data_IF_351044722076
#
_entry.id   IF_351044722076
#
_cell.length_a   1.000
_cell.length_b   1.000
_cell.length_c   1.000
_cell.angle_alpha   90.00
_cell.angle_beta   90.00
_cell.angle_gamma   90.00
#
_symmetry.space_group_name_H-M   'P 1'
#
loop_
_entity.id
_entity.type
_entity.pdbx_description
1 polymer ?
#
# COMPACT_ATOMS: atom_id res chain seq x y z
N UNK A 1 -70.37 -29.97 -35.80
CA UNK A 1 -70.39 -30.08 -34.85
C UNK A 1 -70.46 -28.54 -34.15
N UNK A 2 -70.60 -28.40 -33.20
CA UNK A 2 -71.67 -26.97 -32.79
C UNK A 2 -69.91 -25.93 -32.29
N UNK A 3 -70.22 -24.39 -31.77
CA UNK A 3 -69.79 -23.89 -31.03
C UNK A 3 -70.61 -23.85 -30.04
N UNK A 4 -70.40 -23.17 -29.16
CA UNK A 4 -70.03 -22.08 -28.74
C UNK A 4 -69.25 -22.00 -27.30
N UNK A 5 -68.63 -20.42 -27.66
CA UNK A 5 -68.03 -19.48 -26.00
C UNK A 5 -69.59 -19.24 -25.52
N UNK A 6 -70.13 -18.82 -24.24
CA UNK A 6 -70.68 -18.17 -24.03
C UNK A 6 -70.08 -16.95 -22.73
N UNK A 7 -70.90 -15.89 -22.73
CA UNK A 7 -70.77 -14.72 -22.27
C UNK A 7 -71.91 -14.62 -21.17
N UNK A 8 -71.65 -14.28 -19.94
CA UNK A 8 -73.06 -13.32 -18.95
C UNK A 8 -72.24 -13.55 -17.66
N UNK A 9 -72.55 -12.08 -16.70
CA UNK A 9 -73.07 -11.04 -16.92
C UNK A 9 -72.88 -10.38 -15.71
N UNK A 10 -72.92 -9.05 -15.68
CA UNK A 10 -73.91 -7.98 -14.21
C UNK A 10 -73.55 -7.86 -12.96
N UNK A 11 -73.86 -6.72 -12.61
CA UNK A 11 -74.24 -6.04 -11.33
C UNK A 11 -73.21 -5.74 -10.22
N UNK A 12 -72.58 -4.43 -10.40
CA UNK A 12 -73.51 -3.85 -9.07
C UNK A 12 -72.16 -3.85 -7.74
N UNK A 13 -72.12 -2.99 -6.86
CA UNK A 13 -72.32 -1.30 -6.78
C UNK A 13 -71.82 -1.68 -5.21
N UNK A 14 -72.17 0.06 -4.87
CA UNK A 14 -71.17 0.91 -3.56
C UNK A 14 -69.83 -0.12 -2.75
N UNK A 15 -69.02 0.67 -2.60
CA UNK A 15 -69.40 1.69 -1.79
C UNK A 15 -68.58 1.49 -0.51
N UNK A 16 -67.42 2.71 -0.03
CA UNK A 16 -67.37 2.85 1.33
C UNK A 16 -66.28 2.12 2.27
N UNK A 17 -64.62 2.51 2.56
CA UNK A 17 -64.59 3.02 4.24
C UNK A 17 -63.65 1.87 4.22
N UNK A 18 -61.55 2.30 4.24
CA UNK A 18 -60.81 2.22 4.93
C UNK A 18 -60.88 1.92 6.77
N UNK A 19 -60.59 0.95 6.98
CA UNK A 19 -60.20 0.83 8.50
C UNK A 19 -58.72 0.76 8.53
N UNK A 20 -57.65 1.17 8.51
CA UNK A 20 -56.27 0.81 9.34
C UNK A 20 -55.96 0.30 10.82
N UNK A 21 -55.09 -0.87 10.55
CA UNK A 21 -54.66 -1.25 11.95
C UNK A 21 -53.28 -2.68 11.66
N UNK A 22 -52.84 -2.49 12.34
CA UNK A 22 -50.79 -2.77 11.90
C UNK A 22 -51.12 -4.14 12.03
N UNK A 23 -49.86 -5.14 10.80
CA UNK A 23 -49.33 -6.16 10.90
C UNK A 23 -47.89 -5.99 10.78
N UNK A 24 -47.22 -6.61 11.87
CA UNK A 24 -45.64 -6.75 12.05
C UNK A 24 -45.46 -8.05 10.96
N UNK A 25 -44.28 -7.72 10.78
CA UNK A 25 -43.45 -8.34 10.15
C UNK A 25 -43.62 -9.07 8.81
N UNK A 26 -42.41 -8.41 8.17
CA UNK A 26 -41.79 -9.60 7.06
C UNK A 26 -40.20 -9.19 7.01
N UNK A 27 -39.09 -10.09 7.66
CA UNK A 27 -37.32 -9.65 7.14
C UNK A 27 -37.59 -10.30 5.54
N UNK A 28 -37.18 -9.31 4.78
CA UNK A 28 -36.55 -9.94 3.15
C UNK A 28 -35.23 -9.85 3.38
N UNK A 29 -34.37 -10.96 3.36
CA UNK A 29 -34.00 -11.47 2.32
C UNK A 29 -33.22 -10.43 1.55
N UNK A 30 -31.81 -11.05 1.91
CA UNK A 30 -30.80 -10.79 0.44
C UNK A 30 -31.19 -10.04 -0.13
N UNK A 31 -30.86 -8.67 -0.57
CA UNK A 31 -30.37 -7.76 -1.72
C UNK A 31 -28.91 -8.29 -2.49
N UNK A 32 -29.16 -8.60 -3.82
CA UNK A 32 -27.86 -8.90 -4.25
C UNK A 32 -26.60 -8.76 -3.72
N UNK A 33 -26.00 -9.37 -3.53
CA UNK A 33 -24.21 -8.67 -3.05
C UNK A 33 -23.90 -8.29 -4.88
N UNK A 34 -23.78 -6.57 -4.71
CA UNK A 34 -23.17 -5.87 -5.81
C UNK A 34 -21.45 -7.00 -6.06
N UNK A 35 -21.89 -7.56 -6.96
CA UNK A 35 -20.01 -8.06 -7.69
C UNK A 35 -19.58 -6.51 -8.52
N UNK A 36 -19.80 -5.77 -7.16
CA UNK A 36 -18.58 -4.44 -7.92
C UNK A 36 -17.62 -5.12 -8.34
N UNK A 37 -17.18 -4.93 -9.73
CA UNK A 37 -15.91 -4.81 -10.20
C UNK A 37 -14.84 -4.59 -9.64
N UNK A 38 -13.89 -4.79 -9.13
CA UNK A 38 -12.80 -4.37 -8.55
C UNK A 38 -12.38 -3.07 -10.06
N UNK A 39 -13.06 -1.97 -9.51
CA UNK A 39 -12.38 -0.61 -10.75
C UNK A 39 -10.83 -0.60 -10.52
N UNK A 40 -9.80 -1.67 -10.13
CA UNK A 40 -8.33 -2.02 -9.87
C UNK A 40 -7.90 -1.38 -11.28
N UNK A 41 -7.02 -0.05 -11.10
CA UNK A 41 -6.37 0.89 -12.21
C UNK A 41 -6.63 0.63 -13.75
N UNK A 42 -7.81 0.30 -14.18
CA UNK A 42 -7.99 1.15 -15.28
C UNK A 42 -7.84 2.47 -15.96
N UNK A 43 -6.73 3.34 -15.62
CA UNK A 43 -6.04 4.41 -15.96
C UNK A 43 -4.93 4.97 -15.50
N UNK A 44 -4.70 4.15 -14.59
CA UNK A 44 -3.25 4.91 -13.74
C UNK A 44 -2.30 4.55 -15.01
N UNK A 45 -1.32 5.30 -15.11
CA UNK A 45 -0.32 5.32 -15.95
C UNK A 45 0.60 4.82 -14.95
N UNK A 46 1.78 3.59 -15.58
CA UNK A 46 2.31 2.42 -14.71
C UNK A 46 3.67 3.60 -13.54
N UNK A 47 3.69 4.62 -14.26
CA UNK A 47 4.92 5.24 -13.70
C UNK A 47 4.08 6.08 -12.38
N UNK A 48 2.81 6.57 -12.49
CA UNK A 48 2.01 6.74 -10.88
C UNK A 48 2.24 5.76 -9.87
N UNK A 49 2.10 4.28 -10.02
CA UNK A 49 2.53 3.54 -9.30
C UNK A 49 4.24 3.55 -9.04
N UNK A 50 4.68 3.71 -10.02
CA UNK A 50 6.31 3.62 -9.60
C UNK A 50 6.70 5.46 -8.34
N UNK A 51 6.08 6.08 -8.39
CA UNK A 51 5.83 7.06 -7.74
C UNK A 51 5.31 7.05 -6.49
N UNK A 52 3.91 5.98 -6.45
CA UNK A 52 3.69 6.07 -5.15
C UNK A 52 4.46 5.25 -4.44
N UNK A 53 5.21 4.08 -4.97
CA UNK A 53 5.86 3.04 -4.42
C UNK A 53 7.02 4.34 -3.55
N UNK A 54 7.59 4.88 -4.32
CA UNK A 54 8.96 6.39 -3.66
C UNK A 54 7.93 6.70 -2.33
N UNK A 55 7.02 7.51 -2.71
CA UNK A 55 5.81 8.21 -1.77
C UNK A 55 6.45 7.09 -0.23
N UNK A 56 5.53 6.30 -0.60
CA UNK A 56 5.45 5.26 0.34
C UNK A 56 6.91 5.13 1.41
N UNK A 57 8.16 4.44 0.88
CA UNK A 57 9.28 3.87 1.08
C UNK A 57 9.86 5.29 1.81
N UNK A 58 9.41 6.40 1.23
CA UNK A 58 10.27 7.72 1.86
C UNK A 58 9.17 8.30 3.31
N UNK A 59 8.43 7.91 3.40
CA UNK A 59 7.67 7.96 4.37
C UNK A 59 7.48 7.42 5.31
N UNK A 60 7.60 5.81 5.37
CA UNK A 60 8.18 4.52 6.16
C UNK A 60 9.77 5.01 6.98
N UNK A 61 10.31 5.47 6.00
CA UNK A 61 11.98 5.55 6.15
C UNK A 61 11.94 6.82 7.18
N UNK A 62 11.16 8.09 6.98
CA UNK A 62 11.15 9.29 7.69
C UNK A 62 10.30 9.16 9.18
N UNK A 63 9.37 7.97 9.13
CA UNK A 63 8.80 7.07 10.12
C UNK A 63 10.19 5.99 11.36
N UNK A 64 10.61 5.57 10.59
CA UNK A 64 11.63 4.64 11.00
C UNK A 64 12.61 5.18 11.91
N UNK A 65 13.33 6.75 11.12
CA UNK A 65 14.10 7.46 11.78
C UNK A 65 13.62 8.01 12.49
N UNK A 66 12.97 8.68 12.77
CA UNK A 66 11.80 9.32 14.18
C UNK A 66 12.05 8.70 15.35
N UNK A 67 11.43 6.84 14.94
CA UNK A 67 11.34 6.21 16.24
C UNK A 67 12.73 5.60 16.55
N UNK A 68 13.98 5.97 15.73
CA UNK A 68 15.27 5.35 16.44
C UNK A 68 15.98 6.97 16.85
N UNK A 69 15.74 7.49 16.40
CA UNK A 69 15.33 9.04 17.45
C UNK A 69 14.86 9.16 18.80
N UNK A 70 13.69 8.28 18.68
CA UNK A 70 13.37 8.57 20.08
C UNK A 70 13.63 7.29 20.49
N UNK A 71 13.69 6.03 20.04
CA UNK A 71 14.35 5.35 21.04
C UNK A 71 15.66 5.45 21.66
N UNK A 72 16.89 6.61 20.86
CA UNK A 72 18.42 6.97 21.54
C UNK A 72 17.90 7.70 22.72
N UNK A 73 16.58 8.71 22.57
CA UNK A 73 16.26 9.61 23.98
C UNK A 73 15.96 9.00 24.97
N UNK A 74 15.10 8.00 24.88
CA UNK A 74 13.87 7.62 25.46
C UNK A 74 14.25 5.89 25.65
N UNK A 75 14.94 5.63 27.25
CA UNK A 75 15.54 4.09 27.45
C UNK A 75 14.03 3.61 27.56
N UNK A 76 12.51 3.70 27.77
CA UNK A 76 11.60 2.88 27.99
C UNK A 76 11.01 2.49 26.63
N UNK A 77 11.56 2.75 25.10
CA UNK A 77 11.08 2.37 24.34
C UNK A 77 11.21 1.14 23.66
N UNK A 78 10.23 0.58 23.21
CA UNK A 78 10.22 -1.00 22.92
C UNK A 78 10.68 -0.85 21.34
N UNK A 79 11.91 -1.97 21.32
CA UNK A 79 12.44 -1.59 19.87
C UNK A 79 11.81 -2.82 19.10
N UNK A 80 10.71 -3.99 19.43
CA UNK A 80 10.31 -4.88 18.71
C UNK A 80 9.44 -4.46 18.01
N UNK A 81 8.81 -3.22 18.02
CA UNK A 81 7.96 -2.81 16.36
C UNK A 81 8.39 -2.23 15.60
N UNK A 82 9.44 -1.36 16.13
CA UNK A 82 10.82 -1.19 14.80
C UNK A 82 11.07 -1.81 14.19
N UNK A 83 11.77 -2.96 14.60
CA UNK A 83 12.63 -4.39 14.15
C UNK A 83 11.22 -4.59 12.85
N UNK A 84 10.57 -5.01 13.27
CA UNK A 84 9.18 -5.96 12.35
C UNK A 84 9.41 -4.59 11.33
N UNK A 85 8.93 -3.16 11.64
CA UNK A 85 9.16 -2.53 10.48
C UNK A 85 9.96 -1.93 9.62
N UNK A 86 10.95 -2.24 10.50
CA UNK A 86 12.27 -2.63 9.42
C UNK A 86 12.85 -3.68 8.10
N UNK A 87 12.13 -5.14 8.69
CA UNK A 87 12.16 -6.13 7.93
C UNK A 87 11.35 -5.84 6.70
N UNK A 88 10.09 -5.63 6.98
CA UNK A 88 8.87 -5.25 6.27
C UNK A 88 9.37 -4.16 5.28
N UNK A 89 9.64 -2.90 5.57
CA UNK A 89 10.36 -2.19 4.72
C UNK A 89 11.44 -2.62 3.67
N UNK A 90 12.36 -3.35 4.08
CA UNK A 90 13.40 -4.07 3.44
C UNK A 90 12.96 -4.75 2.24
N UNK A 91 11.72 -5.93 2.63
CA UNK A 91 10.79 -6.86 1.50
C UNK A 91 10.25 -6.04 0.58
N UNK A 92 9.68 -4.61 1.39
CA UNK A 92 8.88 -4.09 0.00
C UNK A 92 10.72 -3.04 -0.78
N UNK A 93 11.52 -2.62 -0.39
CA UNK A 93 12.27 -2.01 -0.93
C UNK A 93 12.82 -2.92 -2.23
N UNK A 94 13.29 -4.21 -1.36
CA UNK A 94 13.80 -4.89 -2.18
C UNK A 94 12.74 -5.22 -3.46
N UNK A 95 11.92 -5.63 -3.08
CA UNK A 95 10.93 -5.94 -4.75
C UNK A 95 10.58 -4.75 -5.32
N UNK A 96 10.57 -3.47 -5.03
CA UNK A 96 10.76 -2.32 -5.49
C UNK A 96 11.76 -2.23 -6.85
N UNK A 97 13.10 -2.47 -6.08
CA UNK A 97 14.33 -2.41 -6.80
C UNK A 97 14.76 -3.26 -7.77
N UNK A 98 14.31 -4.23 -7.43
CA UNK A 98 13.79 -5.66 -8.84
C UNK A 98 12.61 -5.39 -9.48
N UNK A 99 12.17 -4.78 -9.86
CA UNK A 99 10.80 -3.99 -10.74
C UNK A 99 11.55 -3.11 -11.20
N UNK A 100 12.49 -2.26 -10.96
CA UNK A 100 13.03 -1.30 -11.26
C UNK A 100 14.18 -2.29 -12.35
N UNK A 101 15.12 -2.38 -11.81
CA UNK A 101 16.24 -3.70 -12.17
C UNK A 101 15.49 -3.90 -13.84
N UNK A 102 14.32 -5.00 -13.39
CA UNK A 102 14.41 -5.61 -14.41
C UNK A 102 12.95 -5.05 -15.29
N UNK A 103 12.28 -4.10 -14.94
CA UNK A 103 11.20 -3.90 -15.86
C UNK A 103 11.36 -2.34 -16.31
N UNK A 104 11.56 -1.63 -15.30
CA UNK A 104 11.41 -0.10 -15.46
C UNK A 104 12.78 0.70 -16.18
N UNK A 105 13.83 0.37 -15.39
CA UNK A 105 15.36 0.61 -16.18
C UNK A 105 15.49 0.10 -17.79
N UNK A 106 15.14 -1.10 -17.70
CA UNK A 106 15.26 -1.56 -19.59
C UNK A 106 14.41 -0.64 -20.25
N UNK A 107 13.38 -0.20 -19.49
CA UNK A 107 12.52 0.41 -20.89
C UNK A 107 12.83 1.72 -21.01
N UNK A 108 13.59 2.32 -19.83
CA UNK A 108 14.33 3.82 -19.97
C UNK A 108 15.20 4.04 -20.27
N UNK A 109 16.31 2.70 -20.39
CA UNK A 109 17.74 2.78 -21.33
C UNK A 109 17.76 2.32 -22.47
N UNK A 110 16.75 2.46 -23.28
CA UNK A 110 16.06 2.47 -24.64
C UNK A 110 16.44 3.64 -24.88
N UNK A 111 15.91 4.73 -23.99
CA UNK A 111 15.84 6.50 -24.34
C UNK A 111 16.85 7.24 -23.87
N UNK A 112 17.47 6.78 -22.37
CA UNK A 112 18.73 7.16 -22.06
C UNK A 112 19.88 6.46 -21.65
N UNK A 113 21.07 6.17 -22.18
CA UNK A 113 22.08 5.47 -22.24
C UNK A 113 22.77 5.56 -20.97
N UNK A 114 23.29 4.65 -19.94
CA UNK A 114 23.92 4.32 -19.20
C UNK A 114 23.50 5.07 -17.43
N UNK A 115 22.15 5.40 -17.50
CA UNK A 115 21.94 5.71 -16.74
C UNK A 115 20.82 4.42 -15.72
N UNK A 116 20.24 3.81 -16.17
CA UNK A 116 19.87 2.11 -15.98
C UNK A 116 21.03 1.51 -14.64
N UNK A 117 22.06 1.79 -15.12
CA UNK A 117 23.28 0.67 -14.88
C UNK A 117 23.89 1.69 -13.06
N UNK A 118 24.06 2.79 -13.10
CA UNK A 118 24.30 3.49 -12.01
C UNK A 118 23.16 3.34 -11.13
N UNK A 119 22.25 3.79 -11.03
CA UNK A 119 20.59 3.30 -10.30
C UNK A 119 20.94 1.71 -9.80
N UNK A 120 21.25 0.79 -10.33
CA UNK A 120 21.16 -0.89 -9.74
C UNK A 120 22.93 -0.90 -9.12
N UNK A 121 23.59 -0.23 -8.98
CA UNK A 121 24.48 0.11 -8.02
C UNK A 121 23.92 0.76 -6.67
N UNK A 122 23.24 1.69 -7.14
CA UNK A 122 23.03 2.56 -5.88
C UNK A 122 21.86 1.66 -5.14
N UNK A 123 21.21 0.77 -5.64
CA UNK A 123 20.46 -0.70 -4.77
C UNK A 123 21.74 -1.23 -4.73
N UNK A 124 22.71 -1.96 -4.99
CA UNK A 124 23.40 -2.66 -4.18
C UNK A 124 24.13 -1.92 -2.84
N UNK A 125 24.27 -0.84 -2.71
CA UNK A 125 25.02 0.16 -2.29
C UNK A 125 24.09 0.26 -0.80
N UNK A 126 22.63 0.46 -1.12
CA UNK A 126 21.54 0.76 -0.10
C UNK A 126 21.17 -0.41 0.05
N UNK A 127 21.28 -1.42 -0.31
CA UNK A 127 21.45 -3.20 0.19
C UNK A 127 22.38 -3.41 1.04
N UNK A 128 23.50 -3.06 1.68
CA UNK A 128 25.03 -2.90 2.30
C UNK A 128 24.10 -1.99 3.48
N UNK A 129 23.99 -1.30 3.74
CA UNK A 129 23.64 -0.07 4.47
C UNK A 129 21.90 -0.85 5.15
N UNK A 130 21.36 -1.66 4.75
CA UNK A 130 20.20 -2.62 5.51
C UNK A 130 20.59 -3.75 6.68
N UNK A 131 21.64 -3.98 5.38
CA UNK A 131 22.85 -5.24 6.03
C UNK A 131 23.43 -4.80 7.28
N UNK A 132 23.80 -3.63 7.51
CA UNK A 132 24.27 -2.95 8.77
C UNK A 132 23.17 -2.34 9.95
N UNK A 133 21.86 -2.14 9.37
CA UNK A 133 21.19 -1.81 9.81
C UNK A 133 20.51 -3.09 10.38
N UNK A 134 20.28 -4.63 10.05
CA UNK A 134 20.45 -5.95 10.76
C UNK A 134 21.39 -6.11 11.35
N UNK A 135 22.43 -6.17 11.24
CA UNK A 135 23.80 -6.16 11.97
C UNK A 135 23.44 -5.84 13.52
N UNK A 136 22.81 -4.54 13.72
CA UNK A 136 22.91 -3.63 14.75
C UNK A 136 21.95 -4.19 15.17
N UNK A 137 20.38 -4.21 14.58
CA UNK A 137 19.00 -5.04 15.37
C UNK A 137 19.23 -6.11 15.94
N UNK A 138 20.09 -7.46 15.24
CA UNK A 138 20.70 -8.78 15.69
C UNK A 138 21.86 -8.40 17.25
N UNK A 139 22.47 -7.75 17.31
CA UNK A 139 22.92 -7.29 18.50
C UNK A 139 22.51 -7.35 19.41
N UNK A 140 23.18 -7.94 20.74
CA UNK A 140 22.77 -8.31 22.16
C UNK A 140 22.89 -6.82 22.74
N UNK A 141 23.31 -5.72 22.08
CA UNK A 141 24.32 -4.76 23.05
C UNK A 141 22.78 -3.38 23.13
N UNK A 142 21.81 -3.55 22.95
CA UNK A 142 20.20 -2.47 23.19
C UNK A 142 20.64 -2.01 24.18
N UNK A 143 20.94 -2.73 25.60
CA UNK A 143 21.64 -1.31 26.54
C UNK A 143 22.29 -0.34 26.29
N UNK A 144 22.82 -0.18 25.49
CA UNK A 144 24.61 0.91 24.94
C UNK A 144 23.91 1.93 24.90
N UNK A 145 24.57 3.27 24.95
CA UNK A 145 23.81 3.85 24.32
C UNK A 145 24.76 4.47 23.24
N UNK A 146 25.67 3.46 22.95
CA UNK A 146 26.38 4.21 21.93
C UNK A 146 25.81 3.10 20.58
N UNK A 147 25.29 1.94 20.50
CA UNK A 147 23.74 1.22 20.15
C UNK A 147 22.76 2.05 19.32
N UNK A 148 22.41 2.82 20.57
CA UNK A 148 20.76 3.83 20.19
C UNK A 148 21.38 4.52 19.27
N UNK A 149 22.91 5.23 19.71
CA UNK A 149 23.00 6.67 18.12
C UNK A 149 22.95 5.90 16.89
N UNK A 150 23.99 4.57 17.36
CA UNK A 150 24.33 4.05 15.66
C UNK A 150 23.15 3.97 15.26
N UNK A 151 22.17 3.27 15.86
CA UNK A 151 20.71 2.71 14.92
C UNK A 151 20.30 3.92 13.89
N UNK A 152 19.76 5.42 15.11
CA UNK A 152 19.41 6.56 14.82
C UNK A 152 20.32 6.93 13.55
N UNK A 153 21.74 7.09 13.45
CA UNK A 153 22.63 6.98 12.82
C UNK A 153 22.28 6.62 11.39
N UNK A 154 22.65 5.45 11.24
CA UNK A 154 22.31 4.31 10.55
C UNK A 154 20.79 4.37 9.29
N UNK A 155 19.41 4.37 10.48
CA UNK A 155 18.53 4.86 9.89
C UNK A 155 18.42 6.11 9.07
N UNK A 156 19.38 7.25 9.83
CA UNK A 156 19.11 8.93 9.06
C UNK A 156 20.25 8.53 7.53
N UNK A 157 21.18 7.66 7.37
CA UNK A 157 21.86 7.16 6.47
C UNK A 157 20.96 6.66 5.04
N UNK A 158 20.60 5.45 5.86
CA UNK A 158 19.43 5.03 4.86
C UNK A 158 18.36 5.65 4.16
N UNK A 159 17.37 6.77 5.22
CA UNK A 159 16.54 7.95 4.43
C UNK A 159 16.96 8.85 3.58
N UNK A 160 18.62 9.29 4.04
CA UNK A 160 19.13 10.23 3.16
C UNK A 160 19.34 9.81 1.84
N UNK A 161 19.95 8.29 1.87
CA UNK A 161 20.45 7.54 0.72
C UNK A 161 19.44 7.40 -0.40
N UNK A 162 18.53 6.93 -0.10
CA UNK A 162 17.15 6.48 -0.83
C UNK A 162 16.04 7.52 -1.63
N UNK A 163 16.41 8.43 0.01
CA UNK A 163 15.57 9.69 -0.40
C UNK A 163 16.10 10.48 -2.01
N UNK A 164 17.55 10.43 -1.57
CA UNK A 164 18.22 11.21 -3.33
C UNK A 164 18.56 10.60 -4.40
N UNK A 165 18.36 9.21 -3.95
CA UNK A 165 18.46 8.30 -5.02
C UNK A 165 16.86 8.41 -5.91
N UNK A 166 15.89 7.86 -5.26
CA UNK A 166 14.37 7.94 -5.47
C UNK A 166 14.21 9.48 -6.56
N UNK A 167 14.83 10.65 -5.57
CA UNK A 167 14.81 11.93 -6.62
C UNK A 167 15.43 12.13 -7.83
N UNK A 168 16.87 11.56 -7.89
CA UNK A 168 17.13 11.18 -9.45
C UNK A 168 16.45 10.47 -10.43
N UNK A 169 15.79 9.62 -9.81
CA UNK A 169 14.98 8.56 -10.84
C UNK A 169 13.84 9.48 -11.23
N UNK A 170 12.80 9.70 -10.45
CA UNK A 170 11.89 10.80 -10.66
C UNK A 170 12.68 11.82 -11.76
N UNK A 171 13.44 12.27 -11.70
CA UNK A 171 13.91 13.80 -12.57
C UNK A 171 14.15 13.01 -14.15
N UNK A 172 14.43 12.12 -14.28
CA UNK A 172 14.61 10.86 -15.47
C UNK A 172 13.03 10.32 -16.04
N UNK A 173 12.10 10.58 -15.30
CA UNK A 173 10.88 9.93 -15.74
C UNK A 173 9.92 11.02 -15.73
N UNK A 174 10.36 12.42 -15.12
CA UNK A 174 9.39 13.54 -15.67
C UNK A 174 9.38 14.41 -16.61
#
# INVERSE_FOLDING_TARGET
>A
MATPLTTGGIQGGGGVAVMAGPSVGHVDQSGPLNNRPATGLKGTSPIRIFLFFHKAIRAELDALHRSAMAFATNRNSEIKPFMERCYFLRSIYKHHCNAEDEVIFPALDIRVKNVARTYSLEHEGEGVLFDHLFALLDSDMQSEESYRRELASCTGALQTSISQHMSKEEEQVS
#
